data_IF_663460421675
#
_entry.id   IF_663460421675
#
_cell.length_a   1.000
_cell.length_b   1.000
_cell.length_c   1.000
_cell.angle_alpha   90.00
_cell.angle_beta   90.00
_cell.angle_gamma   90.00
#
_symmetry.space_group_name_H-M   'P 1'
#
loop_
_entity.id
_entity.type
_entity.pdbx_description
1 polymer ?
#
# COMPACT_ATOMS: atom_id res chain seq x y z
N UNK A 1 -41.33 15.21 19.21
CA UNK A 1 -40.02 14.12 18.79
C UNK A 1 -39.32 14.29 18.21
N UNK A 2 -37.91 15.03 18.51
CA UNK A 2 -37.05 15.38 17.16
C UNK A 2 -36.11 14.40 16.93
N UNK A 3 -35.77 13.88 16.17
CA UNK A 3 -35.12 12.50 15.83
C UNK A 3 -33.58 13.21 15.01
N UNK A 4 -32.61 13.84 16.11
CA UNK A 4 -31.21 13.75 15.87
C UNK A 4 -30.40 12.66 14.58
N UNK A 5 -30.40 12.86 13.52
CA UNK A 5 -29.49 11.83 12.56
C UNK A 5 -28.06 12.16 13.02
N UNK A 6 -27.54 11.78 13.81
CA UNK A 6 -25.85 11.70 14.07
C UNK A 6 -25.52 11.47 12.89
N UNK A 7 -24.95 12.61 11.85
CA UNK A 7 -23.88 11.90 11.05
C UNK A 7 -23.08 11.45 10.98
N UNK A 8 -22.70 10.26 11.16
CA UNK A 8 -21.27 10.05 10.74
C UNK A 8 -19.82 10.70 9.78
N UNK A 9 -19.86 11.65 10.06
CA UNK A 9 -18.65 12.16 9.26
C UNK A 9 -17.22 11.19 9.18
N UNK A 10 -17.79 10.38 8.01
CA UNK A 10 -16.48 9.52 7.77
C UNK A 10 -15.02 9.85 7.31
N UNK A 11 -14.49 10.28 7.97
CA UNK A 11 -13.04 11.26 7.26
C UNK A 11 -12.75 10.34 6.71
N UNK A 12 -12.14 11.17 5.22
CA UNK A 12 -11.37 10.62 4.32
C UNK A 12 -10.05 10.93 4.75
N UNK A 13 -9.96 9.62 5.11
CA UNK A 13 -8.31 9.12 5.67
C UNK A 13 -7.80 9.07 4.23
N UNK A 14 -6.97 10.29 3.99
CA UNK A 14 -5.54 10.55 2.92
C UNK A 14 -5.01 9.46 3.55
N UNK A 15 -4.30 8.20 2.60
CA UNK A 15 -3.00 7.83 2.80
C UNK A 15 -2.41 8.05 4.39
N UNK A 16 -2.73 7.86 5.07
CA UNK A 16 -2.09 8.15 6.59
C UNK A 16 -0.41 8.15 6.47
N UNK A 17 -0.25 9.43 6.53
CA UNK A 17 0.74 10.12 7.03
C UNK A 17 1.03 9.46 8.36
N UNK A 18 2.34 8.61 8.20
CA UNK A 18 2.41 7.86 10.00
C UNK A 18 2.76 9.13 10.67
N UNK A 19 2.30 8.95 11.83
CA UNK A 19 2.96 9.74 13.07
C UNK A 19 4.17 9.12 13.43
N UNK A 20 4.57 10.47 13.39
CA UNK A 20 6.44 10.58 13.83
C UNK A 20 6.83 9.83 14.64
N UNK A 21 5.97 10.18 16.09
CA UNK A 21 6.33 10.22 17.45
C UNK A 21 5.86 8.75 17.56
N UNK A 22 5.35 7.87 16.68
CA UNK A 22 4.80 6.39 17.43
C UNK A 22 6.52 5.61 16.49
N UNK A 23 7.42 6.11 15.66
CA UNK A 23 7.98 5.53 15.58
C UNK A 23 9.70 5.19 16.28
N UNK A 24 10.32 3.96 16.09
CA UNK A 24 10.75 3.70 17.09
C UNK A 24 12.12 3.36 16.09
N UNK A 25 12.09 2.62 15.12
CA UNK A 25 13.21 2.83 14.01
C UNK A 25 13.07 1.22 13.53
N UNK A 26 13.85 0.54 12.55
CA UNK A 26 14.35 -0.67 12.14
C UNK A 26 14.91 -1.65 12.85
N UNK A 27 16.01 -0.94 14.07
CA UNK A 27 16.62 -1.63 14.54
C UNK A 27 15.80 -1.89 16.13
N UNK A 28 15.01 -1.19 16.11
CA UNK A 28 14.41 -2.09 17.62
C UNK A 28 13.41 -3.32 17.41
N UNK A 29 13.16 -3.65 15.91
CA UNK A 29 12.83 -4.68 15.26
C UNK A 29 13.45 -5.90 14.92
N UNK A 30 14.91 -5.37 15.05
CA UNK A 30 15.89 -5.99 14.52
C UNK A 30 16.10 -6.72 15.61
N UNK A 31 16.32 -6.42 17.30
CA UNK A 31 16.53 -7.34 18.28
C UNK A 31 15.95 -8.87 18.28
N UNK A 32 14.95 -8.60 17.92
CA UNK A 32 14.25 -9.70 17.72
C UNK A 32 13.76 -10.17 16.54
N UNK A 33 13.42 -9.26 15.32
CA UNK A 33 13.37 -10.05 14.27
C UNK A 33 14.72 -9.76 13.62
N UNK A 34 15.89 -11.07 13.92
CA UNK A 34 17.30 -10.85 13.09
C UNK A 34 17.00 -10.84 11.45
N UNK A 35 16.21 -12.06 11.36
CA UNK A 35 16.27 -12.41 9.85
C UNK A 35 15.38 -11.38 8.41
N UNK A 36 14.11 -11.01 9.07
CA UNK A 36 13.65 -10.38 8.86
C UNK A 36 14.09 -9.01 8.57
N UNK A 37 14.95 -8.89 9.73
CA UNK A 37 15.55 -7.71 9.80
C UNK A 37 16.84 -7.54 8.52
N UNK A 38 18.10 -8.80 8.39
CA UNK A 38 18.40 -8.91 7.61
C UNK A 38 18.04 -9.02 6.42
N UNK A 39 17.09 -9.67 5.84
CA UNK A 39 16.01 -9.69 4.82
C UNK A 39 16.04 -8.06 4.29
N UNK A 40 15.19 -7.07 4.77
CA UNK A 40 14.85 -5.84 4.90
C UNK A 40 16.03 -5.35 4.78
N UNK A 41 17.41 -5.23 5.30
CA UNK A 41 18.29 -4.37 4.51
C UNK A 41 18.74 -4.54 3.35
N UNK A 42 18.72 -6.10 2.47
CA UNK A 42 18.96 -6.06 1.19
C UNK A 42 18.16 -5.47 0.45
N UNK A 43 17.10 -5.29 0.44
CA UNK A 43 15.77 -4.70 0.04
C UNK A 43 16.20 -3.21 -0.74
N UNK A 44 15.66 -2.88 -1.94
CA UNK A 44 15.50 -1.72 -2.29
C UNK A 44 14.59 -0.21 -1.73
N UNK A 45 13.85 -1.19 -0.74
CA UNK A 45 13.22 -0.04 0.40
C UNK A 45 13.91 0.62 1.49
N UNK A 46 15.24 -0.38 1.60
CA UNK A 46 15.91 -0.03 2.45
C UNK A 46 16.95 0.95 2.11
N UNK A 47 17.90 0.44 0.61
CA UNK A 47 18.48 1.13 0.16
C UNK A 47 17.95 2.72 -0.16
N UNK A 48 16.58 3.70 0.16
CA UNK A 48 16.15 4.61 -0.69
C UNK A 48 17.07 5.49 0.55
N UNK A 49 17.26 5.29 1.68
CA UNK A 49 18.14 5.60 3.07
C UNK A 49 19.49 6.79 2.44
N UNK A 50 20.28 6.37 1.73
CA UNK A 50 21.45 6.21 1.31
C UNK A 50 21.32 6.73 -0.02
N UNK A 51 20.92 6.09 -0.93
CA UNK A 51 20.70 6.23 -2.47
C UNK A 51 19.81 7.37 -3.24
N UNK A 52 18.74 7.35 -2.39
CA UNK A 52 17.59 8.05 -3.32
C UNK A 52 18.25 9.73 -3.58
N UNK A 53 18.58 10.67 -2.44
CA UNK A 53 18.84 12.01 -2.85
C UNK A 53 20.18 12.20 -3.18
N UNK A 54 21.06 10.93 -3.50
CA UNK A 54 22.09 10.80 -4.77
C UNK A 54 21.87 10.92 -6.03
N UNK A 55 20.59 10.21 -6.33
CA UNK A 55 20.63 9.55 -7.37
C UNK A 55 20.18 11.01 -8.41
N UNK A 56 20.92 10.89 -9.96
CA UNK A 56 20.39 12.46 -11.07
C UNK A 56 18.80 12.66 -10.99
N UNK A 57 18.25 11.50 -11.27
CA UNK A 57 16.61 11.87 -11.42
C UNK A 57 16.21 12.21 -10.13
N UNK A 58 16.28 11.74 -9.08
CA UNK A 58 15.92 12.55 -7.95
C UNK A 58 15.96 13.88 -8.36
N UNK A 59 16.97 14.68 -8.26
CA UNK A 59 18.03 15.87 -8.07
C UNK A 59 17.15 16.71 -9.44
N UNK A 60 17.00 15.94 -10.28
CA UNK A 60 16.50 16.94 -11.33
C UNK A 60 14.87 16.84 -10.94
N UNK A 61 13.75 16.44 -10.42
CA UNK A 61 13.05 16.18 -10.07
C UNK A 61 12.76 17.07 -9.07
N UNK A 62 13.59 17.40 -7.89
CA UNK A 62 13.65 18.28 -6.92
C UNK A 62 14.02 19.51 -7.53
N UNK A 63 14.90 19.53 -8.46
CA UNK A 63 15.33 20.93 -9.04
C UNK A 63 14.03 21.49 -9.58
N UNK A 64 13.02 20.57 -10.48
CA UNK A 64 12.02 21.35 -11.08
C UNK A 64 10.81 21.48 -10.63
N UNK A 65 11.03 21.03 -8.71
CA UNK A 65 9.90 21.75 -7.77
C UNK A 65 10.69 22.65 -6.85
N UNK A 66 12.20 23.09 -7.05
CA UNK A 66 12.44 23.61 -6.05
C UNK A 66 12.60 23.25 -4.79
N UNK A 67 12.83 21.79 -4.72
CA UNK A 67 13.12 21.16 -3.63
C UNK A 67 14.43 20.74 -3.18
N UNK A 68 15.50 22.05 -2.08
CA UNK A 68 16.71 21.77 -1.78
C UNK A 68 17.24 20.72 -1.13
N UNK A 69 16.05 19.85 -0.24
CA UNK A 69 16.95 18.45 0.75
C UNK A 69 15.85 17.88 0.28
N UNK A 70 16.06 16.77 -0.52
CA UNK A 70 15.25 15.72 -0.67
C UNK A 70 14.86 14.76 0.51
N UNK A 71 15.18 14.52 1.16
CA UNK A 71 15.68 14.15 2.96
C UNK A 71 14.77 14.62 3.69
N UNK A 72 14.52 16.14 3.76
CA UNK A 72 14.08 16.60 4.41
C UNK A 72 12.33 16.74 4.06
N UNK A 73 12.48 17.08 2.34
CA UNK A 73 10.80 17.33 2.12
C UNK A 73 9.91 16.20 2.66
N UNK A 74 8.56 16.47 2.94
CA UNK A 74 7.58 15.52 2.48
C UNK A 74 7.37 14.91 1.79
N UNK A 75 6.88 15.61 0.39
CA UNK A 75 6.48 14.90 -0.60
C UNK A 75 7.34 13.75 -1.04
N UNK A 76 8.90 13.96 -0.59
CA UNK A 76 9.67 12.48 -1.11
C UNK A 76 9.81 12.30 -0.26
N UNK A 77 9.62 12.36 1.34
CA UNK A 77 9.80 11.53 2.86
C UNK A 77 8.47 10.36 2.40
N UNK A 78 7.28 10.89 2.49
CA UNK A 78 6.00 9.91 2.31
C UNK A 78 5.94 9.00 1.91
N UNK A 79 6.66 8.58 1.31
CA UNK A 79 7.03 7.40 0.47
C UNK A 79 8.82 6.80 0.40
N UNK A 80 9.35 7.43 -0.01
CA UNK A 80 10.62 7.12 0.70
C UNK A 80 11.72 6.93 1.46
N UNK A 81 10.65 7.36 2.71
CA UNK A 81 11.64 7.28 3.63
C UNK A 81 10.76 6.56 5.32
N UNK A 82 11.43 6.61 6.43
CA UNK A 82 10.92 6.48 8.03
C UNK A 82 11.19 7.69 8.30
N UNK A 83 10.31 8.59 8.75
CA UNK A 83 10.62 9.43 9.69
C UNK A 83 10.24 9.55 11.19
N UNK A 84 10.93 10.13 11.91
CA UNK A 84 10.72 10.22 13.21
C UNK A 84 10.88 11.61 14.38
N UNK A 85 10.02 11.50 15.27
CA UNK A 85 10.57 12.59 15.69
C UNK A 85 11.58 13.00 16.70
N UNK A 86 12.36 12.28 17.03
CA UNK A 86 13.67 12.17 17.35
C UNK A 86 14.55 13.28 16.58
N UNK A 87 13.83 14.40 16.13
CA UNK A 87 14.51 15.37 14.94
C UNK A 87 13.34 16.06 14.08
N UNK A 88 12.99 16.95 13.95
CA UNK A 88 11.22 17.63 12.86
C UNK A 88 12.14 16.72 12.09
N UNK A 89 10.51 16.10 11.01
CA UNK A 89 10.73 15.86 9.58
C UNK A 89 11.77 15.13 9.36
N UNK A 90 13.03 14.78 10.12
CA UNK A 90 14.16 13.58 9.74
C UNK A 90 13.99 11.87 9.70
N UNK A 91 14.21 12.04 7.93
CA UNK A 91 14.01 10.54 7.83
C UNK A 91 15.09 9.97 8.83
N UNK A 92 14.71 8.66 9.38
CA UNK A 92 15.89 7.79 10.03
C UNK A 92 15.89 6.41 8.99
N UNK A 93 15.07 6.12 8.67
CA UNK A 93 15.77 4.53 7.73
C UNK A 93 15.24 5.10 6.11
N UNK A 94 15.11 4.18 5.61
CA UNK A 94 14.62 3.99 4.27
C UNK A 94 12.78 3.36 4.23
N UNK A 95 12.23 3.12 3.67
CA UNK A 95 11.04 2.57 3.42
C UNK A 95 11.19 1.26 4.29
N UNK A 96 10.68 1.02 5.77
CA UNK A 96 11.22 0.43 7.24
C UNK A 96 10.24 -0.56 7.66
N UNK A 97 10.15 -1.18 8.36
CA UNK A 97 9.39 -2.26 8.95
C UNK A 97 7.93 -1.84 9.58
N UNK A 98 8.17 -0.52 9.85
CA UNK A 98 6.65 0.51 10.09
C UNK A 98 6.16 1.35 9.44
N UNK A 99 6.70 1.24 8.04
CA UNK A 99 5.70 1.64 6.53
C UNK A 99 4.89 0.79 6.38
N UNK A 100 5.29 -0.41 6.64
CA UNK A 100 4.07 -1.94 6.38
C UNK A 100 3.33 -2.03 7.79
N UNK A 101 3.99 -2.36 8.42
CA UNK A 101 3.67 -2.55 9.98
C UNK A 101 2.76 -2.14 10.84
N UNK A 102 2.91 -0.61 10.59
CA UNK A 102 2.14 0.76 11.63
C UNK A 102 3.26 1.32 12.96
N UNK A 103 3.35 2.90 12.87
CA UNK A 103 4.53 2.65 13.86
C UNK A 103 4.64 2.21 15.58
N UNK A 104 5.32 1.42 15.87
CA UNK A 104 5.64 0.46 16.81
C UNK A 104 5.28 0.63 18.28
N UNK A 105 5.62 2.00 18.94
CA UNK A 105 5.87 2.58 20.11
C UNK A 105 4.78 2.30 20.93
N UNK A 106 3.42 1.99 20.87
CA UNK A 106 2.27 1.58 20.85
C UNK A 106 1.71 -0.01 21.54
N UNK A 107 2.48 -0.70 20.32
CA UNK A 107 2.15 -1.73 20.64
C UNK A 107 3.18 -2.82 20.23
N UNK A 108 5.01 -2.72 20.30
CA UNK A 108 5.96 -3.36 20.07
C UNK A 108 6.07 -4.28 21.65
N UNK A 109 5.50 -3.96 22.63
CA UNK A 109 5.88 -4.46 23.66
C UNK A 109 4.83 -5.61 23.68
N UNK A 110 3.16 -5.34 23.40
CA UNK A 110 2.30 -6.30 23.58
C UNK A 110 1.96 -7.15 22.17
N UNK A 111 2.53 -7.42 21.02
CA UNK A 111 2.47 -7.69 20.07
C UNK A 111 2.66 -9.39 20.28
N UNK A 112 3.59 -9.97 20.65
CA UNK A 112 4.04 -11.00 21.15
C UNK A 112 4.00 -11.73 21.85
N UNK A 113 3.07 -10.99 22.88
CA UNK A 113 1.92 -11.75 23.84
C UNK A 113 1.21 -12.65 23.21
N UNK A 114 1.09 -13.59 24.15
CA UNK A 114 -0.25 -14.46 23.28
C UNK A 114 -1.25 -14.21 23.87
N UNK A 115 -2.27 -13.80 22.52
CA UNK A 115 -3.74 -13.58 22.75
C UNK A 115 -3.71 -11.87 22.39
N UNK A 116 -2.68 -11.51 22.73
CA UNK A 116 -2.85 -9.94 22.56
C UNK A 116 -2.45 -9.23 20.81
N UNK A 117 -2.34 -9.97 20.28
CA UNK A 117 -2.13 -9.47 18.50
C UNK A 117 -3.58 -8.43 18.11
N UNK A 118 -4.66 -8.99 18.84
CA UNK A 118 -5.93 -8.46 18.38
C UNK A 118 -5.96 -6.87 19.33
N UNK A 119 -5.31 -6.79 20.30
CA UNK A 119 -5.10 -5.39 20.91
C UNK A 119 -4.07 -4.74 20.76
N UNK A 120 -2.57 -5.19 20.01
CA UNK A 120 -2.03 -4.53 19.01
C UNK A 120 -2.24 -3.88 18.10
N UNK A 121 -3.52 -4.73 16.84
CA UNK A 121 -3.91 -4.09 15.89
C UNK A 121 -5.14 -2.82 15.99
N UNK A 122 -5.47 -2.90 17.52
CA UNK A 122 -6.53 -1.60 18.14
C UNK A 122 -5.76 -0.17 18.16
N UNK A 123 -4.61 -0.38 18.57
CA UNK A 123 -3.20 0.53 18.89
C UNK A 123 -2.75 0.74 17.45
N UNK A 124 -2.38 0.12 16.27
CA UNK A 124 -2.03 0.93 15.16
C UNK A 124 -1.25 -0.67 14.60
N UNK A 125 -0.84 -1.28 14.97
CA UNK A 125 0.00 -2.96 14.47
C UNK A 125 -1.08 -3.06 13.29
N UNK A 126 0.01 -3.00 12.14
CA UNK A 126 -0.75 -3.62 10.88
C UNK A 126 -0.58 -5.47 10.86
N UNK A 127 -1.00 -6.38 11.33
CA UNK A 127 -0.72 -7.89 11.40
C UNK A 127 -0.59 -8.42 9.87
N UNK A 128 0.01 -9.61 9.93
CA UNK A 128 0.17 -10.31 8.21
C UNK A 128 -0.95 -10.73 7.66
N UNK A 129 -2.10 -10.62 8.46
CA UNK A 129 -3.50 -11.01 8.59
C UNK A 129 -4.13 -10.11 7.83
N UNK A 130 -4.17 -8.74 8.14
CA UNK A 130 -4.84 -7.92 7.57
C UNK A 130 -4.63 -7.36 6.14
N UNK A 131 -4.54 -8.18 5.41
CA UNK A 131 -4.50 -8.48 3.49
C UNK A 131 -4.70 -6.98 3.30
N UNK A 132 -5.73 -6.43 3.57
CA UNK A 132 -6.27 -5.14 2.78
C UNK A 132 -5.80 -3.81 3.16
N UNK A 133 -5.04 -3.68 4.79
CA UNK A 133 -4.56 -2.82 5.23
C UNK A 133 -2.61 -3.22 4.45
N UNK A 134 -2.75 -4.33 3.88
CA UNK A 134 -1.03 -4.17 3.97
C UNK A 134 -1.03 -3.87 2.39
N UNK A 135 -2.03 -4.11 1.55
CA UNK A 135 -2.42 -3.73 0.20
C UNK A 135 -2.22 -2.22 0.00
N UNK A 136 -2.95 -1.56 0.82
CA UNK A 136 -3.77 -0.36 1.19
C UNK A 136 -1.78 0.26 1.38
N UNK A 137 -1.07 0.15 2.46
CA UNK A 137 0.18 0.64 2.24
C UNK A 137 1.07 0.52 1.16
N UNK A 138 1.29 -0.47 0.55
CA UNK A 138 1.79 -0.75 -0.89
C UNK A 138 0.84 0.47 -1.77
N UNK A 139 0.08 0.12 -1.93
CA UNK A 139 -0.51 1.14 -3.29
C UNK A 139 -0.74 2.31 -3.00
N UNK A 140 -0.71 2.95 -1.44
CA UNK A 140 -0.41 4.06 -1.25
C UNK A 140 0.97 5.18 -1.36
N UNK A 141 1.72 4.85 -1.94
CA UNK A 141 3.24 5.02 -3.03
C UNK A 141 3.00 4.39 -3.93
N UNK A 142 2.93 3.24 -4.19
CA UNK A 142 3.09 2.65 -5.89
C UNK A 142 2.23 3.16 -6.69
N UNK A 143 1.06 3.99 -6.55
CA UNK A 143 0.68 4.15 -7.51
C UNK A 143 0.47 5.91 -7.43
N UNK A 144 1.47 6.57 -6.92
CA UNK A 144 2.10 7.79 -6.88
C UNK A 144 0.94 9.26 -7.22
N UNK A 145 0.17 9.70 -6.07
CA UNK A 145 -0.86 10.01 -5.46
C UNK A 145 -0.54 11.32 -5.62
N UNK A 146 0.28 11.93 -6.58
CA UNK A 146 0.66 13.67 -6.45
C UNK A 146 0.83 14.22 -7.82
N UNK A 147 -0.35 14.64 -8.34
CA UNK A 147 -0.30 15.28 -9.88
C UNK A 147 0.76 16.18 -9.85
N UNK A 148 1.12 17.13 -9.33
CA UNK A 148 2.21 18.18 -9.06
C UNK A 148 3.76 17.32 -9.18
N UNK A 149 3.74 16.16 -8.57
CA UNK A 149 5.03 15.89 -8.32
C UNK A 149 5.38 14.90 -9.89
N UNK A 150 4.15 14.11 -10.22
CA UNK A 150 4.05 14.17 -11.78
C UNK A 150 4.48 15.00 -13.04
N UNK A 151 3.23 16.07 -13.01
CA UNK A 151 3.54 16.47 -14.04
C UNK A 151 4.26 17.83 -14.06
N UNK A 152 4.80 18.30 -12.95
CA UNK A 152 5.27 19.44 -13.23
C UNK A 152 7.37 18.66 -12.70
N UNK A 153 7.21 17.84 -11.66
CA UNK A 153 8.23 16.96 -11.12
C UNK A 153 9.10 16.04 -12.59
N UNK A 154 8.33 15.61 -12.90
CA UNK A 154 8.83 14.58 -14.06
C UNK A 154 8.91 13.16 -13.15
N UNK A 155 8.35 12.75 -12.02
CA UNK A 155 8.22 11.78 -11.28
C UNK A 155 7.46 10.81 -12.48
N UNK A 156 7.68 9.39 -12.34
CA UNK A 156 6.74 8.23 -12.78
C UNK A 156 5.71 8.21 -12.32
N UNK A 157 4.62 8.39 -13.23
CA UNK A 157 3.15 8.07 -12.94
C UNK A 157 2.86 6.44 -12.30
N UNK A 158 2.90 6.57 -11.19
CA UNK A 158 2.58 4.88 -10.31
C UNK A 158 4.25 3.89 -10.77
N UNK A 159 3.92 3.11 -10.41
CA UNK A 159 4.51 1.85 -11.09
C UNK A 159 3.89 0.38 -11.28
N UNK A 160 4.33 -0.53 -12.12
CA UNK A 160 3.90 -1.75 -12.51
C UNK A 160 3.86 -2.51 -11.30
N UNK A 161 2.93 -2.28 -10.09
CA UNK A 161 3.14 -2.91 -9.25
C UNK A 161 2.36 -4.08 -8.80
N UNK A 162 2.67 -5.65 -8.51
CA UNK A 162 1.21 -6.37 -8.09
C UNK A 162 1.76 -7.00 -7.04
N UNK A 163 1.02 -7.12 -6.07
CA UNK A 163 1.23 -7.47 -4.81
C UNK A 163 1.51 -8.89 -4.64
N UNK A 164 1.21 -10.09 -5.58
CA UNK A 164 1.71 -11.21 -5.29
C UNK A 164 3.31 -11.21 -6.46
N UNK A 165 3.59 -10.75 -6.77
CA UNK A 165 4.78 -10.68 -7.74
C UNK A 165 5.80 -10.20 -6.57
N UNK A 166 5.46 -8.83 -6.05
CA UNK A 166 6.63 -8.52 -5.24
C UNK A 166 6.23 -9.36 -3.68
N UNK A 167 5.43 -9.65 -2.76
CA UNK A 167 5.31 -10.22 -1.47
C UNK A 167 6.08 -11.35 -1.94
N UNK A 168 6.33 -12.62 -2.82
CA UNK A 168 6.83 -13.37 -3.20
C UNK A 168 7.89 -13.48 -3.47
N UNK A 169 8.34 -11.92 -4.19
CA UNK A 169 9.90 -11.49 -4.63
C UNK A 169 10.55 -11.07 -3.45
N UNK A 170 11.01 -9.70 -3.77
CA UNK A 170 11.93 -8.60 -3.16
C UNK A 170 11.63 -8.15 -1.65
N UNK A 171 10.60 -8.70 -1.47
CA UNK A 171 9.84 -7.97 0.06
C UNK A 171 9.23 -9.51 0.36
N UNK A 172 9.52 -10.79 0.18
CA UNK A 172 9.58 -11.77 1.27
C UNK A 172 10.22 -11.88 2.08
N UNK A 173 9.91 -12.10 3.33
CA UNK A 173 10.70 -11.97 4.87
C UNK A 173 9.90 -13.14 5.81
N UNK A 174 9.79 -14.27 4.93
CA UNK A 174 8.61 -15.20 5.75
C UNK A 174 9.69 -16.02 6.30
N UNK A 175 10.30 -16.25 7.85
CA UNK A 175 10.81 -16.86 8.22
C UNK A 175 10.23 -17.85 9.70
N UNK A 176 9.41 -18.34 9.54
CA UNK A 176 8.30 -18.91 10.12
C UNK A 176 8.89 -20.85 11.14
N UNK A 177 10.20 -21.33 9.84
CA UNK A 177 10.91 -22.27 10.41
C UNK A 177 12.15 -22.22 10.43
N UNK A 178 13.01 -21.32 11.34
CA UNK A 178 14.24 -20.95 10.77
C UNK A 178 14.49 -20.71 10.38
N UNK A 179 15.91 -20.61 9.48
CA UNK A 179 16.58 -19.18 8.36
C UNK A 179 16.16 -19.85 6.94
N UNK A 180 14.71 -20.39 6.92
CA UNK A 180 14.23 -20.54 5.31
C UNK A 180 13.56 -19.58 5.05
N UNK A 181 13.47 -18.78 4.15
CA UNK A 181 12.21 -17.62 4.23
C UNK A 181 11.79 -18.06 3.19
N UNK A 182 10.49 -18.88 3.73
CA UNK A 182 9.16 -19.87 2.76
C UNK A 182 8.53 -18.67 1.92
N UNK A 183 7.86 -19.74 0.91
CA UNK A 183 6.49 -19.20 0.03
C UNK A 183 5.29 -18.91 0.94
N UNK A 184 4.54 -18.05 0.63
CA UNK A 184 3.36 -18.13 1.20
C UNK A 184 2.46 -19.47 0.34
N UNK A 185 1.35 -19.86 1.49
CA UNK A 185 0.97 -21.27 1.06
C UNK A 185 -0.05 -20.62 -0.40
N UNK A 186 -0.89 -21.42 -1.36
CA UNK A 186 -1.61 -20.99 -2.55
C UNK A 186 -2.90 -20.31 -2.01
N UNK A 187 -3.59 -20.44 -0.78
CA UNK A 187 -4.44 -19.73 0.05
C UNK A 187 -4.32 -18.45 0.36
N UNK A 188 -3.29 -18.28 0.90
CA UNK A 188 -2.61 -16.80 0.67
C UNK A 188 -2.43 -16.25 -0.41
N UNK A 189 -1.79 -16.67 -1.31
CA UNK A 189 -1.30 -16.20 -2.70
C UNK A 189 -3.08 -15.92 -3.12
N UNK A 190 -4.15 -16.57 -2.97
CA UNK A 190 -5.13 -16.38 -3.70
C UNK A 190 -5.58 -15.55 -2.83
N UNK A 191 -5.74 -14.75 -1.88
CA UNK A 191 -6.12 -13.92 -1.34
C UNK A 191 -5.60 -12.48 -1.06
N UNK A 192 -3.99 -12.50 -1.67
CA UNK A 192 -3.19 -11.59 -1.78
C UNK A 192 -3.25 -10.79 -3.19
N UNK A 193 -3.76 -12.09 -4.35
CA UNK A 193 -4.25 -11.59 -5.26
C UNK A 193 -5.26 -11.28 -5.36
N UNK A 194 -6.71 -11.49 -5.09
CA UNK A 194 -8.10 -10.77 -5.05
C UNK A 194 -8.11 -9.52 -3.92
N UNK A 195 -7.67 -9.16 -2.98
CA UNK A 195 -7.22 -8.32 -2.17
C UNK A 195 -6.29 -7.53 -3.19
N UNK A 196 -5.45 -7.47 -3.83
CA UNK A 196 -4.70 -6.42 -4.59
C UNK A 196 -5.19 -6.29 -5.24
N UNK A 197 -5.61 -6.60 -6.14
CA UNK A 197 -6.64 -6.18 -7.19
C UNK A 197 -7.40 -5.33 -7.01
N UNK A 198 -8.37 -5.78 -5.52
CA UNK A 198 -9.20 -4.82 -5.41
C UNK A 198 -8.50 -3.14 -4.80
N UNK A 199 -7.64 -3.06 -4.33
CA UNK A 199 -7.06 -1.92 -3.88
C UNK A 199 -6.41 -1.59 -5.10
N UNK A 200 -5.89 -1.86 -5.58
CA UNK A 200 -4.82 -1.15 -6.99
C UNK A 200 -5.95 -0.67 -7.60
N UNK A 201 -7.64 -0.99 -7.72
CA UNK A 201 -8.53 -0.19 -8.57
C UNK A 201 -9.07 1.20 -7.20
N UNK A 202 -8.94 0.66 -6.39
CA UNK A 202 -9.08 1.87 -5.30
C UNK A 202 -8.41 2.94 -5.48
N UNK A 203 -7.01 2.63 -5.17
CA UNK A 203 -6.11 3.93 -5.35
C UNK A 203 -5.40 4.25 -6.65
N UNK A 204 -5.93 3.34 -7.42
CA UNK A 204 -5.85 4.31 -8.95
C UNK A 204 -7.03 5.42 -9.23
N UNK A 205 -8.79 4.43 -8.50
CA UNK A 205 -9.58 5.87 -8.30
C UNK A 205 -9.62 6.82 -7.75
N UNK A 206 -8.76 7.02 -6.39
CA UNK A 206 -8.00 7.72 -5.61
C UNK A 206 -7.07 8.84 -6.58
N UNK A 207 -6.59 8.29 -7.03
CA UNK A 207 -5.06 8.98 -7.81
C UNK A 207 -5.71 9.61 -8.75
N UNK A 208 -6.94 9.50 -9.61
CA UNK A 208 -7.78 10.17 -10.44
C UNK A 208 -8.78 11.09 -10.08
N UNK A 209 -9.34 11.00 -8.61
CA UNK A 209 -9.79 12.02 -8.09
C UNK A 209 -9.49 13.43 -7.70
N UNK A 210 -7.76 13.23 -7.68
CA UNK A 210 -7.15 14.31 -7.40
C UNK A 210 -6.17 14.69 -8.45
N UNK A 211 -7.24 14.17 -9.98
CA UNK A 211 -6.39 15.01 -11.35
C UNK A 211 -7.23 15.87 -11.45
N UNK A 212 -6.92 17.45 -11.82
CA UNK A 212 -7.04 18.83 -12.07
C UNK A 212 -6.81 19.18 -13.33
N UNK A 213 -5.58 18.28 -14.26
CA UNK A 213 -5.17 18.80 -15.44
C UNK A 213 -4.82 17.77 -16.00
N UNK A 214 -5.66 17.95 -17.54
CA UNK A 214 -5.44 16.63 -18.60
C UNK A 214 -4.24 16.78 -18.91
N UNK A 215 -3.05 16.19 -17.98
CA UNK A 215 -1.67 15.89 -18.57
C UNK A 215 -1.96 14.33 -18.14
N UNK A 216 -0.29 14.44 -18.08
CA UNK A 216 0.76 12.87 -17.47
C UNK A 216 -0.20 12.03 -16.58
N UNK A 217 -0.06 12.81 -15.20
CA UNK A 217 -1.03 12.19 -14.34
C UNK A 217 -1.92 11.65 -14.28
N UNK A 218 -2.92 12.40 -14.69
CA UNK A 218 -4.46 12.28 -15.39
C UNK A 218 -4.89 10.98 -16.21
N UNK A 219 -3.85 11.34 -17.25
CA UNK A 219 -3.99 9.89 -18.25
C UNK A 219 -3.54 8.80 -17.94
N UNK A 220 -2.58 8.92 -17.42
CA UNK A 220 -1.92 7.52 -16.52
C UNK A 220 -2.62 6.55 -15.35
N UNK A 221 -3.11 7.71 -14.91
CA UNK A 221 -4.37 6.96 -13.65
C UNK A 221 -5.51 6.42 -13.80
N UNK A 222 -5.98 7.38 -15.13
CA UNK A 222 -7.39 6.56 -15.57
C UNK A 222 -7.11 5.86 -16.20
N UNK A 223 -5.76 5.56 -17.04
CA UNK A 223 -5.25 4.31 -17.82
C UNK A 223 -4.85 3.01 -16.98
N UNK A 224 -4.39 3.49 -15.61
CA UNK A 224 -4.44 2.59 -14.43
C UNK A 224 -5.74 1.99 -14.04
N UNK A 225 -6.71 2.87 -13.39
CA UNK A 225 -8.39 2.46 -13.41
C UNK A 225 -8.95 1.31 -14.19
N UNK A 226 -8.78 1.97 -15.86
CA UNK A 226 -9.12 0.78 -16.62
C UNK A 226 -8.91 -0.44 -16.83
N UNK A 227 -7.32 -0.69 -16.09
CA UNK A 227 -6.70 -1.68 -16.37
C UNK A 227 -7.04 -2.35 -15.47
N UNK A 228 -7.31 -2.14 -14.36
CA UNK A 228 -7.80 -2.70 -12.84
C UNK A 228 -8.98 -3.11 -12.94
N UNK A 229 -9.92 -2.48 -13.59
CA UNK A 229 -11.17 -2.76 -13.84
C UNK A 229 -11.14 -4.03 -14.81
N UNK A 230 -10.63 -3.88 -15.25
CA UNK A 230 -10.24 -5.32 -16.53
C UNK A 230 -10.02 -6.78 -15.72
N UNK A 231 -8.94 -6.27 -14.53
CA UNK A 231 -8.57 -7.29 -14.23
C UNK A 231 -8.95 -7.68 -13.28
N UNK A 232 -10.30 -6.64 -12.62
CA UNK A 232 -11.55 -7.47 -11.65
C UNK A 232 -12.91 -8.26 -12.09
N UNK A 233 -12.90 -7.74 -13.79
CA UNK A 233 -13.85 -8.68 -14.76
C UNK A 233 -13.30 -9.86 -14.92
N UNK A 234 -12.48 -10.11 -15.18
CA UNK A 234 -11.45 -11.48 -15.48
C UNK A 234 -11.75 -12.26 -14.01
N UNK A 235 -11.66 -11.81 -12.73
CA UNK A 235 -11.87 -12.37 -11.66
C UNK A 235 -13.00 -12.97 -11.47
N UNK A 236 -13.65 -12.06 -11.77
CA UNK A 236 -15.60 -11.93 -12.10
C UNK A 236 -16.16 -13.26 -12.81
N UNK A 237 -15.01 -13.84 -13.97
CA UNK A 237 -15.27 -14.29 -15.10
C UNK A 237 -15.10 -16.29 -14.57
N UNK A 238 -14.07 -16.28 -13.39
CA UNK A 238 -13.55 -17.47 -13.40
C UNK A 238 -14.52 -17.61 -12.21
N UNK A 239 -14.61 -16.59 -11.00
CA UNK A 239 -15.30 -16.59 -9.80
C UNK A 239 -16.44 -15.58 -9.55
N UNK A 240 -17.64 -15.39 -9.88
CA UNK A 240 -18.75 -14.83 -10.00
C UNK A 240 -19.45 -14.72 -8.64
N UNK A 241 -18.50 -13.96 -7.42
CA UNK A 241 -19.36 -13.71 -6.67
C UNK A 241 -20.06 -11.93 -6.16
N UNK A 242 -20.83 -12.01 -5.69
CA UNK A 242 -21.55 -10.85 -5.83
C UNK A 242 -20.93 -9.61 -5.16
N UNK A 243 -20.25 -9.42 -3.90
CA UNK A 243 -19.60 -9.04 -3.29
C UNK A 243 -17.94 -8.28 -4.56
N UNK A 244 -17.74 -9.01 -5.26
CA UNK A 244 -16.61 -8.70 -6.27
C UNK A 244 -17.48 -8.27 -7.24
N UNK A 245 -18.73 -8.56 -8.18
CA UNK A 245 -19.33 -8.19 -8.79
C UNK A 245 -19.63 -6.76 -8.58
N UNK A 246 -19.69 -5.99 -6.87
CA UNK A 246 -20.36 -4.66 -6.64
C UNK A 246 -19.30 -3.97 -6.02
N UNK A 247 -17.96 -4.27 -6.15
CA UNK A 247 -16.83 -3.59 -6.57
C UNK A 247 -16.81 -2.96 -7.87
N UNK A 248 -16.87 -3.98 -9.18
CA UNK A 248 -16.63 -3.39 -10.08
C UNK A 248 -18.17 -2.55 -10.41
N UNK A 249 -19.28 -2.58 -9.97
CA UNK A 249 -20.69 -2.05 -10.50
C UNK A 249 -20.26 -0.57 -9.53
N UNK A 250 -19.38 -0.53 -8.27
CA UNK A 250 -19.13 0.98 -7.65
C UNK A 250 -18.19 1.78 -8.68
N UNK A 251 -17.20 0.71 -9.26
CA UNK A 251 -15.74 1.78 -10.22
C UNK A 251 -17.07 1.76 -11.62
N UNK A 252 -17.86 1.27 -12.09
CA UNK A 252 -18.52 1.35 -13.63
C UNK A 252 -19.18 2.64 -13.22
N UNK A 253 -20.09 2.96 -12.11
CA UNK A 253 -20.61 4.47 -11.31
C UNK A 253 -19.92 5.26 -11.21
N UNK A 254 -18.16 5.24 -11.42
CA UNK A 254 -17.36 6.15 -11.88
C UNK A 254 -17.03 6.92 -12.88
N UNK A 255 -17.63 8.29 -12.98
CA UNK A 255 -16.91 8.91 -14.02
C UNK A 255 -16.07 9.70 -14.12
N UNK A 256 -14.58 8.92 -15.08
CA UNK A 256 -13.45 9.45 -14.74
C UNK A 256 -13.22 10.72 -15.46
N UNK A 257 -13.47 11.81 -14.90
CA UNK A 257 -13.45 13.28 -15.45
C UNK A 257 -12.51 13.77 -14.56
N UNK A 258 -11.79 15.22 -15.10
CA UNK A 258 -11.29 16.07 -14.38
C UNK A 258 -12.40 16.57 -12.87
N UNK A 259 -11.51 17.27 -12.11
CA UNK A 259 -12.34 18.04 -11.31
C UNK A 259 -13.59 17.05 -10.70
N UNK A 260 -13.49 16.16 -10.66
CA UNK A 260 -14.60 14.90 -10.16
C UNK A 260 -14.53 14.23 -8.83
N UNK A 261 -13.62 15.00 -7.81
CA UNK A 261 -13.50 14.24 -6.81
C UNK A 261 -14.21 13.51 -6.15
N UNK A 262 -15.68 14.04 -5.66
CA UNK A 262 -16.65 14.15 -4.91
C UNK A 262 -17.29 12.71 -5.56
N UNK A 263 -17.90 12.85 -6.62
CA UNK A 263 -18.41 11.69 -7.18
C UNK A 263 -17.62 10.13 -7.37
N UNK A 264 -16.27 10.57 -8.03
CA UNK A 264 -15.22 9.38 -8.15
C UNK A 264 -14.74 8.83 -6.37
N UNK A 265 -14.59 9.44 -5.02
CA UNK A 265 -14.33 9.23 -3.49
C UNK A 265 -15.47 8.10 -3.16
N UNK A 266 -17.30 8.81 -3.67
CA UNK A 266 -18.08 7.92 -3.34
C UNK A 266 -17.84 6.58 -4.11
N UNK A 267 -16.94 6.39 -5.27
CA UNK A 267 -17.37 5.14 -5.48
C UNK A 267 -16.29 4.34 -5.07
N UNK A 268 -14.88 4.91 -4.62
CA UNK A 268 -13.56 4.51 -3.70
C UNK A 268 -14.02 4.56 -2.30
N UNK A 269 -15.47 4.89 -1.47
CA UNK A 269 -15.60 4.57 -0.58
C UNK A 269 -16.45 3.39 -0.09
N UNK A 270 -17.00 3.34 -1.58
CA UNK A 270 -18.02 1.86 -1.50
C UNK A 270 -16.83 0.66 -1.82
N UNK A 271 -16.12 0.89 -2.48
CA UNK A 271 -14.85 0.15 -3.00
C UNK A 271 -13.95 -1.01 -1.36
N UNK A 272 -13.43 0.68 -0.77
CA UNK A 272 -12.98 0.24 0.31
C UNK A 272 -13.76 -0.51 1.72
N UNK A 273 -14.79 0.29 2.05
CA UNK A 273 -16.02 -1.03 2.31
C UNK A 273 -16.14 -2.21 1.82
N UNK A 274 -16.07 -2.55 0.23
CA UNK A 274 -16.26 -3.85 -0.11
C UNK A 274 -15.19 -4.59 0.36
N UNK A 275 -14.42 -3.85 0.27
CA UNK A 275 -11.98 -4.49 0.11
C UNK A 275 -11.96 -5.86 1.32
N UNK A 276 -12.16 -4.31 2.68
CA UNK A 276 -12.12 -4.65 3.96
C UNK A 276 -12.96 -5.91 4.04
N UNK A 277 -14.28 -6.20 3.63
CA UNK A 277 -15.35 -7.03 3.86
C UNK A 277 -14.77 -8.22 3.22
N UNK A 278 -14.28 -8.36 1.96
CA UNK A 278 -13.74 -9.50 1.63
C UNK A 278 -12.06 -10.21 2.21
N UNK A 279 -11.80 -8.95 2.56
CA UNK A 279 -10.29 -9.42 3.01
C UNK A 279 -10.52 -9.98 4.38
N UNK A 280 -11.29 -9.82 5.15
CA UNK A 280 -12.07 -10.32 6.35
C UNK A 280 -12.97 -11.23 6.58
N UNK A 281 -13.28 -11.80 5.42
CA UNK A 281 -14.58 -13.12 5.76
C UNK A 281 -14.22 -13.91 4.60
N UNK A 282 -13.83 -13.79 3.28
CA UNK A 282 -12.76 -14.41 2.33
C UNK A 282 -11.74 -15.79 2.82
N UNK A 283 -12.17 -16.86 2.08
CA UNK A 283 -10.91 -18.27 2.41
C UNK A 283 -10.39 -18.39 1.68
N UNK A 284 -9.27 -18.38 1.04
CA UNK A 284 -8.41 -18.86 -0.02
C UNK A 284 -8.84 -20.45 -0.12
N UNK A 285 -8.76 -21.35 0.16
CA UNK A 285 -9.46 -22.21 0.19
C UNK A 285 -10.80 -22.41 -0.76
N UNK A 286 -11.36 -21.63 -0.90
CA UNK A 286 -12.43 -21.09 -1.81
C UNK A 286 -12.59 -20.40 -2.82
N UNK A 287 -10.98 -20.31 -3.21
CA UNK A 287 -10.75 -19.50 -3.98
C UNK A 287 -9.84 -19.67 -5.34
N UNK A 288 -9.86 -21.33 -5.62
CA UNK A 288 -8.82 -22.07 -6.06
C UNK A 288 -8.82 -21.55 -7.93
N UNK A 289 -10.41 -21.29 -8.06
CA UNK A 289 -10.48 -20.61 -9.63
C UNK A 289 -9.56 -19.67 -10.05
N UNK A 290 -9.17 -19.29 -8.68
CA UNK A 290 -8.29 -17.75 -9.48
C UNK A 290 -7.02 -18.38 -9.66
N UNK A 291 -6.51 -19.21 -9.65
CA UNK A 291 -5.00 -20.38 -9.84
C UNK A 291 -4.42 -19.56 -11.01
N UNK A 292 -5.35 -19.81 -12.02
CA UNK A 292 -4.83 -19.64 -13.21
C UNK A 292 -4.70 -17.99 -13.34
N UNK A 293 -5.11 -17.10 -12.86
CA UNK A 293 -4.58 -15.22 -13.11
C UNK A 293 -3.74 -14.87 -11.99
N UNK A 294 -3.16 -15.76 -11.09
CA UNK A 294 -2.31 -15.38 -9.84
C UNK A 294 -1.09 -15.34 -10.94
N UNK A 295 0.13 -14.63 -10.73
CA UNK A 295 1.23 -14.15 -11.50
C UNK A 295 2.14 -15.60 -11.38
N UNK A 296 2.60 -16.14 -12.31
CA UNK A 296 3.84 -16.87 -11.68
C UNK A 296 5.31 -16.37 -12.16
N UNK A 297 5.01 -15.43 -11.78
CA UNK A 297 6.64 -14.71 -11.96
C UNK A 297 6.61 -13.58 -10.60
N UNK A 298 7.67 -13.69 -9.88
CA UNK A 298 8.04 -12.78 -8.82
C UNK A 298 8.86 -11.92 -9.56
N UNK A 299 9.23 -10.99 -8.65
CA UNK A 299 9.84 -9.40 -8.86
C UNK A 299 10.61 -8.95 -8.31
N UNK A 300 11.97 -8.47 -8.34
CA UNK A 300 13.36 -8.51 -7.61
C UNK A 300 13.25 -9.67 -7.36
N UNK A 301 14.83 -9.56 -6.23
CA UNK A 301 15.66 -10.43 -5.83
C UNK A 301 15.03 -10.84 -4.73
N UNK A 302 14.56 -11.76 -4.02
CA UNK A 302 14.39 -12.64 -2.79
C UNK A 302 15.44 -13.08 -1.64
N UNK A 303 15.87 -12.59 -0.70
CA UNK A 303 16.32 -12.87 -0.02
C UNK A 303 16.44 -14.05 0.48
N UNK A 304 17.81 -14.75 0.47
CA UNK A 304 17.73 -16.16 1.25
C UNK A 304 19.39 -16.38 1.72
N UNK A 305 19.26 -16.57 3.12
CA UNK A 305 20.93 -16.28 4.37
C UNK A 305 21.36 -17.32 3.31
#
# INVERSE_FOLDING_TARGET
MIIAAAALAAGTRASAQMDPSKILGPETCGECHKMEFAAWQGMKHSKTFDDLHRRPAAKEIAGKLGIANIKAEGTCAQCHYTTSDKGPGRPIAGVSCERCHGGARDWVKIHNEKGQMGEAEKVGFISTKNIYKLASNCLSCHTMPNEKLVNVGGHQAGSPFELVSWSQGEVRHHFKTGNVNTDDTPERKRMLYLVGRIVDLEYSLRAVAQATEKDTFAKTMAGRSKAAKAEIQKIIDVLPNDDVKAVLAAADGAKLKLNNKDEIMAAVDKISVLGQKISDTFKGADLAALDPLIPATVMGTTFNP
#
